data_IF_642278369121
#
_entry.id   IF_642278369121
#
_cell.length_a   1.000
_cell.length_b   1.000
_cell.length_c   1.000
_cell.angle_alpha   90.00
_cell.angle_beta   90.00
_cell.angle_gamma   90.00
#
_symmetry.space_group_name_H-M   'P 1'
#
loop_
_entity.id
_entity.type
_entity.pdbx_description
1 polymer ?
#
# COMPACT_ATOMS: atom_id res chain seq x y z
N UNK A 1 16.78 12.40 -11.51
CA UNK A 1 16.87 11.83 -10.30
C UNK A 1 17.92 10.80 -10.33
N UNK A 2 18.96 11.15 -10.58
CA UNK A 2 20.42 10.00 -10.41
C UNK A 2 20.66 9.07 -9.49
N UNK A 3 20.86 7.96 -9.12
CA UNK A 3 21.40 6.93 -8.82
C UNK A 3 22.36 7.38 -7.43
N UNK A 4 22.19 6.30 -6.45
CA UNK A 4 22.71 6.70 -4.94
C UNK A 4 22.54 5.74 -3.61
N UNK A 5 22.09 3.89 -4.41
CA UNK A 5 21.89 3.19 -3.07
C UNK A 5 23.41 2.89 -2.87
N UNK A 6 23.76 3.27 -1.65
CA UNK A 6 25.31 2.75 -1.39
C UNK A 6 24.55 2.15 0.17
N UNK A 7 25.30 1.46 0.48
CA UNK A 7 25.35 0.40 1.82
C UNK A 7 24.18 0.32 2.77
N UNK A 8 23.77 -0.96 2.59
CA UNK A 8 22.75 -1.74 3.76
C UNK A 8 23.45 -2.03 5.03
N UNK A 9 23.81 -1.15 5.99
CA UNK A 9 24.71 -1.18 6.89
C UNK A 9 24.68 0.03 8.00
N UNK A 10 23.93 1.07 7.71
CA UNK A 10 23.95 2.10 9.50
C UNK A 10 22.84 3.17 8.72
N UNK A 11 22.04 2.67 8.37
CA UNK A 11 20.78 3.66 7.99
C UNK A 11 20.54 4.00 6.63
N UNK A 12 19.77 2.73 5.75
CA UNK A 12 19.86 2.83 4.32
C UNK A 12 18.76 3.62 4.15
N UNK A 13 18.74 4.25 2.59
CA UNK A 13 17.88 5.30 2.45
C UNK A 13 16.56 4.64 2.30
N UNK A 14 15.87 5.14 3.31
CA UNK A 14 14.67 4.71 3.31
C UNK A 14 14.01 5.23 1.93
N UNK A 15 12.86 4.98 1.40
CA UNK A 15 12.01 5.55 0.40
C UNK A 15 10.83 6.28 0.86
N UNK A 16 10.79 7.66 0.03
CA UNK A 16 10.39 8.81 0.14
C UNK A 16 8.75 7.84 0.72
N UNK A 17 8.12 6.87 -0.06
CA UNK A 17 6.68 6.60 0.22
C UNK A 17 6.63 5.79 1.30
N UNK A 18 7.75 5.09 2.29
CA UNK A 18 7.83 4.50 3.59
C UNK A 18 7.75 5.70 4.70
N UNK A 19 8.47 6.94 4.24
CA UNK A 19 9.01 8.01 5.17
C UNK A 19 7.63 8.58 5.49
N UNK A 20 6.45 8.44 4.51
CA UNK A 20 4.93 9.10 4.31
C UNK A 20 4.50 8.04 5.20
N UNK A 21 4.51 6.83 4.59
CA UNK A 21 3.89 5.63 5.35
C UNK A 21 4.09 5.88 6.99
N UNK A 22 5.17 6.09 7.44
CA UNK A 22 5.39 5.66 8.92
C UNK A 22 5.22 6.89 9.51
N UNK A 23 5.25 8.21 9.19
CA UNK A 23 4.56 9.90 9.40
C UNK A 23 3.10 9.36 9.65
N UNK A 24 2.01 8.75 8.72
CA UNK A 24 0.85 8.56 8.75
C UNK A 24 0.67 7.63 10.17
N UNK A 25 1.42 6.58 10.30
CA UNK A 25 1.31 5.48 11.27
C UNK A 25 1.23 5.99 12.75
N UNK A 26 1.97 7.12 13.11
CA UNK A 26 2.89 7.88 13.79
C UNK A 26 1.22 8.83 14.34
N UNK A 27 0.49 9.23 13.38
CA UNK A 27 -0.89 9.86 13.25
C UNK A 27 -1.51 9.57 14.11
N UNK A 28 -1.67 7.85 13.71
CA UNK A 28 -2.82 7.04 14.18
C UNK A 28 -4.25 7.05 12.91
N UNK A 29 -4.10 6.87 11.94
CA UNK A 29 -5.23 7.73 11.08
C UNK A 29 -6.62 6.94 11.71
N UNK A 30 -7.66 7.29 11.32
CA UNK A 30 -9.02 6.72 11.68
C UNK A 30 -9.54 6.41 10.24
N UNK A 31 -10.32 5.35 10.65
CA UNK A 31 -10.88 4.14 9.40
C UNK A 31 -11.26 5.18 8.66
N UNK A 32 -12.05 6.48 8.65
CA UNK A 32 -12.38 7.30 7.63
C UNK A 32 -11.87 8.40 6.61
N UNK A 33 -10.27 9.01 7.50
CA UNK A 33 -9.53 9.21 7.47
C UNK A 33 -8.78 7.83 6.07
N UNK A 34 -8.48 6.83 6.30
CA UNK A 34 -7.69 5.76 5.60
C UNK A 34 -8.64 5.30 4.34
N UNK A 35 -10.29 5.61 4.30
CA UNK A 35 -11.05 5.52 3.14
C UNK A 35 -10.86 6.80 2.51
N UNK A 36 -10.43 7.46 2.99
CA UNK A 36 -10.09 8.72 2.16
C UNK A 36 -9.19 9.10 1.27
N UNK A 37 -7.85 8.22 2.03
CA UNK A 37 -6.56 7.89 1.26
C UNK A 37 -6.89 7.23 -0.01
N UNK A 38 -7.55 5.92 0.64
CA UNK A 38 -8.14 4.78 -0.39
C UNK A 38 -9.07 4.95 -1.79
N UNK A 39 -9.76 5.94 -1.02
CA UNK A 39 -10.74 7.06 -2.46
C UNK A 39 -10.43 8.18 -3.24
N UNK A 40 -9.12 8.60 -2.97
CA UNK A 40 -8.66 9.77 -3.10
C UNK A 40 -7.98 9.77 -4.75
N UNK A 41 -8.95 10.66 -5.60
CA UNK A 41 -8.50 10.60 -7.20
C UNK A 41 -7.55 11.03 -8.02
N UNK A 42 -6.43 12.63 -6.92
CA UNK A 42 -5.86 12.94 -7.08
C UNK A 42 -4.71 12.08 -7.90
N UNK A 43 -3.86 10.98 -6.36
CA UNK A 43 -2.89 10.25 -8.23
C UNK A 43 -2.95 9.04 -7.22
N UNK A 44 -2.97 7.96 -8.13
CA UNK A 44 -3.00 6.32 -7.55
C UNK A 44 -1.82 6.32 -6.88
N UNK A 45 -0.88 7.21 -7.03
CA UNK A 45 0.42 7.01 -5.73
C UNK A 45 -0.38 6.52 -4.30
N UNK A 46 -1.39 7.84 -4.24
CA UNK A 46 -1.61 8.07 -2.57
C UNK A 46 -2.53 6.99 -2.54
N UNK A 47 -3.55 6.26 -3.50
CA UNK A 47 -4.15 5.19 -3.09
C UNK A 47 -3.68 3.69 -2.88
N UNK A 48 -2.47 3.51 -3.04
CA UNK A 48 -1.32 2.72 -2.90
C UNK A 48 -0.82 2.77 -1.67
N UNK A 49 -0.48 3.67 -1.41
CA UNK A 49 0.18 4.40 -0.37
C UNK A 49 -1.50 3.69 1.35
N UNK A 50 -2.47 3.89 0.97
CA UNK A 50 -3.47 3.52 1.75
C UNK A 50 -3.51 2.10 1.55
N UNK A 51 -3.44 1.82 1.02
CA UNK A 51 -3.12 -0.05 0.41
C UNK A 51 -2.01 -0.54 1.71
N UNK A 52 -0.76 -0.17 0.88
CA UNK A 52 0.43 -0.13 2.01
C UNK A 52 -0.05 -0.33 3.60
N UNK A 53 -0.88 0.78 4.15
CA UNK A 53 -1.09 1.62 5.26
C UNK A 53 -2.02 0.25 5.90
N UNK A 54 -2.46 -0.04 5.26
CA UNK A 54 -4.05 -0.97 6.19
C UNK A 54 -3.12 -2.40 6.19
N UNK A 55 -2.11 -2.68 5.13
CA UNK A 55 -1.48 -4.10 5.11
C UNK A 55 -0.35 -4.05 6.86
N UNK A 56 -0.01 -2.93 7.02
CA UNK A 56 1.07 -2.91 8.27
C UNK A 56 0.30 -2.57 9.56
N UNK A 57 -0.85 -2.30 9.13
CA UNK A 57 -1.78 -1.84 10.58
C UNK A 57 -2.93 -2.50 10.85
N UNK A 58 -3.37 -3.51 9.82
CA UNK A 58 -4.62 -4.24 10.47
C UNK A 58 -4.24 -5.96 10.44
N UNK A 59 -5.15 -6.54 10.91
CA UNK A 59 -4.77 -7.66 11.37
C UNK A 59 -5.31 -8.77 10.07
N UNK A 60 -4.43 -10.00 9.77
CA UNK A 60 -4.64 -10.36 8.56
C UNK A 60 -6.12 -10.60 7.83
N UNK A 61 -7.23 -11.26 9.50
CA UNK A 61 -8.41 -11.65 8.84
C UNK A 61 -9.20 -10.23 8.39
N UNK A 62 -9.14 -9.27 8.54
CA UNK A 62 -9.84 -8.24 8.21
C UNK A 62 -9.39 -7.64 6.90
N UNK A 63 -8.12 -8.20 6.57
CA UNK A 63 -8.07 -7.50 5.26
C UNK A 63 -8.76 -7.82 3.78
N UNK A 64 -9.45 -8.73 3.96
CA UNK A 64 -10.38 -9.39 3.12
C UNK A 64 -11.75 -7.79 3.28
N UNK A 65 -12.15 -7.60 4.08
CA UNK A 65 -13.40 -6.75 4.05
C UNK A 65 -12.84 -4.86 3.35
N UNK A 66 -11.45 -4.92 3.18
CA UNK A 66 -10.83 -3.52 3.06
C UNK A 66 -10.02 -3.29 1.66
N UNK A 67 -10.17 -4.68 1.24
CA UNK A 67 -9.82 -4.96 -0.03
C UNK A 67 -10.73 -5.29 -1.06
N UNK A 68 -11.96 -6.09 -0.73
CA UNK A 68 -12.91 -6.30 -1.86
C UNK A 68 -13.52 -5.38 -3.02
N UNK A 69 -13.79 -4.18 -2.09
CA UNK A 69 -14.34 -3.03 -2.97
C UNK A 69 -13.24 -2.73 -3.55
N UNK A 70 -12.43 -3.01 -4.16
CA UNK A 70 -11.31 -2.41 -4.81
C UNK A 70 -10.65 -3.54 -5.50
N UNK A 71 -10.94 -4.56 -5.92
CA UNK A 71 -10.79 -5.70 -6.38
C UNK A 71 -10.77 -5.29 -7.86
N UNK A 72 -12.53 -4.74 -8.04
CA UNK A 72 -12.76 -4.73 -9.18
C UNK A 72 -12.67 -3.10 -10.00
N UNK A 73 -12.05 -2.06 -9.49
CA UNK A 73 -11.67 -1.12 -9.54
C UNK A 73 -11.23 -0.41 -10.89
N UNK A 74 -11.85 -0.55 -11.53
CA UNK A 74 -10.63 0.42 -12.98
C UNK A 74 -9.92 1.34 -12.54
N UNK A 75 -9.97 2.32 -11.64
CA UNK A 75 -8.56 3.23 -11.50
C UNK A 75 -7.37 2.54 -10.49
N UNK A 76 -7.81 1.41 -10.27
CA UNK A 76 -5.89 0.28 -9.87
C UNK A 76 -5.87 -0.35 -11.44
N UNK A 77 -6.61 0.18 -12.90
CA UNK A 77 -6.41 -0.47 -13.81
C UNK A 77 -5.49 0.48 -14.78
N UNK A 78 -5.46 1.82 -14.57
CA UNK A 78 -5.01 2.82 -14.82
C UNK A 78 -3.57 2.47 -14.47
N UNK A 79 -3.44 2.28 -13.69
CA UNK A 79 -2.42 2.15 -12.72
C UNK A 79 -1.40 0.56 -13.47
N UNK A 80 -2.35 -0.29 -13.94
CA UNK A 80 -1.90 -1.56 -14.67
C UNK A 80 -1.27 -1.07 -16.32
N UNK A 81 -1.66 0.03 -16.79
CA UNK A 81 -1.07 0.43 -17.99
C UNK A 81 0.15 1.71 -17.66
N UNK A 82 0.51 2.22 -16.58
CA UNK A 82 1.65 2.74 -16.65
C UNK A 82 2.37 1.69 -15.19
N UNK A 83 2.28 1.11 -14.84
CA UNK A 83 3.10 0.32 -14.30
C UNK A 83 2.64 -1.21 -13.29
N UNK A 84 2.61 -2.24 -14.45
CA UNK A 84 1.84 -3.79 -14.34
C UNK A 84 2.32 -4.06 -13.14
N UNK A 85 3.12 -3.74 -12.45
CA UNK A 85 3.30 -4.53 -11.30
C UNK A 85 2.91 -3.49 -10.00
N UNK A 86 2.17 -2.89 -10.10
CA UNK A 86 1.16 -2.12 -9.36
C UNK A 86 -0.59 -2.74 -9.26
N UNK A 87 -0.59 -2.93 -10.47
CA UNK A 87 -2.07 -3.91 -10.22
C UNK A 87 -2.33 -5.28 -9.42
N UNK A 88 -0.94 -5.65 -9.29
CA UNK A 88 -0.58 -7.05 -8.49
C UNK A 88 -0.82 -6.68 -6.96
N UNK A 89 -0.65 -5.50 -6.64
CA UNK A 89 -0.33 -4.94 -5.41
C UNK A 89 -1.87 -5.37 -4.18
N UNK A 90 -2.84 -5.05 -4.81
CA UNK A 90 -3.70 -5.67 -3.93
C UNK A 90 -3.81 -7.14 -3.84
N UNK A 91 -3.98 -8.26 -5.45
CA UNK A 91 -4.15 -9.51 -5.27
C UNK A 91 -2.83 -10.30 -4.38
N UNK A 92 -1.49 -10.05 -4.96
CA UNK A 92 -0.33 -9.69 -3.98
C UNK A 92 -0.23 -9.93 -3.06
N UNK A 93 -0.47 -8.86 -2.07
CA UNK A 93 -0.84 -8.72 -0.92
C UNK A 93 -1.71 -9.44 -0.26
N UNK A 94 -2.65 -9.60 -0.96
CA UNK A 94 -3.68 -10.81 -0.56
C UNK A 94 -2.80 -12.26 -0.21
N UNK A 95 -1.87 -12.53 -1.58
CA UNK A 95 -1.69 -14.30 -1.89
C UNK A 95 -0.91 -14.05 -0.45
N UNK A 96 0.41 -13.17 -0.32
CA UNK A 96 1.16 -13.01 0.83
C UNK A 96 0.26 -12.74 2.10
N UNK A 97 -0.60 -12.67 2.49
CA UNK A 97 -1.34 -12.68 3.80
C UNK A 97 -2.17 -14.25 3.67
N UNK A 98 -2.60 -14.46 3.11
CA UNK A 98 -3.09 -15.67 2.47
C UNK A 98 -1.95 -17.19 3.10
N UNK A 99 -0.95 -16.67 2.38
CA UNK A 99 0.18 -18.12 2.42
C UNK A 99 0.81 -17.68 3.97
N UNK A 100 0.30 -16.21 4.86
CA UNK A 100 1.21 -16.21 6.00
C UNK A 100 0.17 -16.73 6.84
N UNK A 101 -0.94 -16.49 6.83
CA UNK A 101 -2.00 -17.21 7.33
C UNK A 101 -2.22 -18.23 7.89
N UNK A 102 -1.66 -19.31 6.90
CA UNK A 102 -1.78 -20.52 6.96
C UNK A 102 -0.70 -21.64 7.80
N UNK A 103 0.13 -21.15 8.71
CA UNK A 103 0.68 -21.45 9.63
C UNK A 103 0.50 -21.06 10.95
#
# INVERSE_FOLDING_TARGET
MCGGVRGVGAGGIVSTAFCILYKLYTLRLSRKQVLGLLNHGDSPYIRGLGFMYIRYTQPPADLWDWFESYLDDEEVSVLHHQNPYLSSFPSSLLLVILWKGSR
#
